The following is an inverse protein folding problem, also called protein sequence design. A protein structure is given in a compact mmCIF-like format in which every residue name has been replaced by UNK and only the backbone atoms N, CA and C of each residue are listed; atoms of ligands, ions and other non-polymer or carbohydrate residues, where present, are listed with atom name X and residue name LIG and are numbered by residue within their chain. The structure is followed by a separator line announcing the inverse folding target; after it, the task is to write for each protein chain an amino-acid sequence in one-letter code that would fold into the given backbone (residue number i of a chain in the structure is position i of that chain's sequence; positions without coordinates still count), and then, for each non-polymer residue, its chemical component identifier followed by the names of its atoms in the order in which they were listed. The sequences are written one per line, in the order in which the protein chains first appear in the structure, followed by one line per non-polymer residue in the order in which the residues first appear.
data_IF_709094116857
#
_entry.id   IF_709094116857
#
_cell.length_a   1.000
_cell.length_b   1.000
_cell.length_c   1.000
_cell.angle_alpha   90.00
_cell.angle_beta   90.00
_cell.angle_gamma   90.00
#
_symmetry.space_group_name_H-M   'P 1'
#
loop_
_entity.id
_entity.type
_entity.pdbx_description
1 polymer ?
#
# COMPACT_ATOMS: atom_id res chain seq x y z
N UNK A 1 -1.76 -4.17 -23.69
CA UNK A 1 -1.50 -3.19 -22.71
C UNK A 1 -2.95 -2.23 -22.93
N UNK A 2 -3.41 -2.16 -21.72
CA UNK A 2 -3.92 -0.88 -21.17
C UNK A 2 -3.80 0.33 -20.16
N UNK A 3 -3.45 1.54 -20.41
CA UNK A 3 -3.47 1.97 -18.93
C UNK A 3 -4.29 3.39 -18.65
N UNK A 4 -4.17 3.54 -17.19
CA UNK A 4 -4.98 4.46 -16.36
C UNK A 4 -4.05 5.28 -15.87
N UNK A 5 -3.84 7.06 -16.41
CA UNK A 5 -3.17 8.10 -16.13
C UNK A 5 -4.39 8.75 -15.33
N UNK A 6 -4.16 8.93 -14.39
CA UNK A 6 -5.32 9.58 -12.96
C UNK A 6 -4.06 10.98 -12.41
N UNK A 7 -4.82 11.63 -11.90
CA UNK A 7 -4.43 12.64 -10.93
C UNK A 7 -4.21 12.15 -9.64
N UNK A 8 -2.96 12.28 -9.26
CA UNK A 8 -2.56 11.99 -7.56
C UNK A 8 -3.50 12.54 -6.83
N UNK A 9 -4.59 13.24 -6.69
CA UNK A 9 -5.46 13.78 -5.74
C UNK A 9 -6.15 13.24 -4.86
N UNK A 10 -6.41 11.68 -5.10
CA UNK A 10 -7.14 10.57 -4.55
C UNK A 10 -5.70 9.97 -3.80
N UNK A 11 -4.31 9.72 -4.28
CA UNK A 11 -3.47 9.06 -3.80
C UNK A 11 -2.84 10.13 -2.33
N UNK A 12 -2.93 11.61 -2.63
CA UNK A 12 -2.19 12.70 -1.71
C UNK A 12 -3.18 12.94 -0.35
N UNK A 13 -4.87 12.54 -0.86
CA UNK A 13 -5.43 12.45 0.34
C UNK A 13 -5.40 11.17 1.04
N UNK A 14 -5.23 9.91 0.33
CA UNK A 14 -4.59 8.66 1.50
C UNK A 14 -3.85 8.66 2.00
N UNK A 15 -2.81 9.39 1.41
CA UNK A 15 -1.46 9.84 2.07
C UNK A 15 -1.16 10.36 3.27
N UNK A 16 -2.02 11.41 3.04
CA UNK A 16 -2.76 12.60 4.19
C UNK A 16 -3.00 11.61 5.37
N UNK A 17 -3.89 10.76 5.31
CA UNK A 17 -4.90 9.71 5.87
C UNK A 17 -4.15 9.22 7.01
N UNK A 18 -2.90 8.46 6.41
CA UNK A 18 -2.04 7.89 6.71
C UNK A 18 -0.82 8.60 7.55
N UNK A 19 -0.86 10.01 7.26
CA UNK A 19 0.55 10.39 7.52
C UNK A 19 -0.06 10.97 9.27
N UNK A 20 -1.62 11.00 9.67
CA UNK A 20 -2.40 11.18 10.90
C UNK A 20 -2.35 10.48 11.57
N UNK A 21 -2.10 9.07 11.76
CA UNK A 21 -1.56 8.01 12.75
C UNK A 21 0.10 8.29 12.92
N UNK A 22 -0.39 8.72 14.08
CA UNK A 22 1.39 9.47 14.81
C UNK A 22 2.05 8.16 15.43
N UNK A 23 1.28 6.97 15.82
CA UNK A 23 2.07 5.85 16.35
C UNK A 23 0.95 4.29 15.88
N UNK A 24 1.68 3.83 15.11
CA UNK A 24 1.23 2.66 14.59
C UNK A 24 1.36 1.19 15.94
N UNK A 25 1.95 1.15 16.74
CA UNK A 25 2.09 -0.15 17.37
C UNK A 25 0.65 -0.33 18.23
N UNK A 26 -0.01 0.70 17.96
CA UNK A 26 -1.43 0.71 19.04
C UNK A 26 -2.58 -0.23 18.13
N UNK A 27 -1.92 -0.28 16.22
CA UNK A 27 -3.04 -0.17 15.28
C UNK A 27 -2.44 -1.81 15.27
N UNK A 28 -1.57 -2.05 15.22
CA UNK A 28 -0.68 -3.40 15.01
C UNK A 28 -1.57 -4.25 15.81
N UNK A 29 -2.00 -5.43 14.93
CA UNK A 29 -2.31 -6.55 15.92
C UNK A 29 -1.30 -7.93 15.50
N UNK A 30 -1.80 -9.13 16.36
CA UNK A 30 -0.99 -10.26 16.62
C UNK A 30 -1.27 -10.59 14.77
N UNK A 31 -0.42 -11.12 14.31
CA UNK A 31 -0.34 -11.42 12.84
C UNK A 31 0.08 -12.84 13.25
N UNK A 32 -1.48 -14.03 13.44
CA UNK A 32 -1.81 -15.49 13.73
C UNK A 32 -2.14 -15.99 12.59
N UNK A 33 -2.43 -15.52 11.44
CA UNK A 33 -3.25 -16.05 10.22
C UNK A 33 -4.47 -15.85 10.76
N UNK A 34 -5.28 -16.14 11.79
CA UNK A 34 -6.34 -16.01 12.28
C UNK A 34 -7.84 -15.78 11.33
N UNK A 35 -9.08 -15.97 11.26
CA UNK A 35 -9.71 -15.43 10.31
C UNK A 35 -11.24 -15.23 11.77
N UNK A 36 -12.04 -14.59 10.87
CA UNK A 36 -13.28 -14.62 11.42
C UNK A 36 -13.96 -13.59 12.37
N UNK A 37 -14.84 -13.29 13.03
CA UNK A 37 -15.71 -12.16 13.36
C UNK A 37 -15.15 -11.61 15.09
N UNK A 38 -14.47 -12.68 15.69
CA UNK A 38 -13.66 -12.25 16.80
C UNK A 38 -12.62 -11.13 16.67
N UNK A 39 -11.30 -11.54 15.36
CA UNK A 39 -10.52 -11.09 14.74
C UNK A 39 -11.16 -9.63 14.31
N UNK A 40 -11.93 -9.76 13.25
CA UNK A 40 -12.86 -8.33 13.37
C UNK A 40 -13.37 -7.85 13.97
N UNK A 41 -13.74 -8.03 15.06
CA UNK A 41 -14.05 -6.86 16.40
C UNK A 41 -13.12 -6.57 16.72
N UNK A 42 -12.02 -7.50 17.18
CA UNK A 42 -10.59 -6.74 17.82
C UNK A 42 -10.15 -5.62 16.79
N UNK A 43 -9.79 -5.80 15.91
CA UNK A 43 -8.85 -5.09 14.97
C UNK A 43 -9.92 -3.64 14.35
N UNK A 44 -11.49 -3.50 14.33
CA UNK A 44 -12.45 -2.76 14.59
C UNK A 44 -11.88 -1.53 16.24
N UNK A 45 -12.51 -2.19 16.88
CA UNK A 45 -11.81 -1.79 18.39
C UNK A 45 -10.90 -1.20 18.77
N UNK A 46 -9.35 -1.34 18.08
CA UNK A 46 -8.22 -0.85 18.17
C UNK A 46 -8.10 -0.06 17.07
N UNK A 47 -8.21 -0.10 15.72
CA UNK A 47 -8.70 0.97 14.69
C UNK A 47 -9.27 1.99 15.03
N UNK A 48 -10.71 1.90 15.27
CA UNK A 48 -11.76 3.10 15.93
C UNK A 48 -11.30 4.30 16.97
N UNK A 49 -10.87 3.19 17.71
CA UNK A 49 -9.99 3.66 18.74
C UNK A 49 -9.25 4.75 19.17
N UNK A 50 -7.99 4.51 18.01
CA UNK A 50 -6.71 5.17 17.50
C UNK A 50 -6.62 6.24 16.46
N UNK A 51 -7.68 6.29 15.37
CA UNK A 51 -7.62 6.75 14.27
C UNK A 51 -8.70 7.66 14.41
N UNK A 52 -9.72 7.24 14.93
CA UNK A 52 -11.46 7.78 14.61
C UNK A 52 -11.83 7.57 13.74
N UNK A 53 -11.52 6.42 12.53
CA UNK A 53 -11.91 6.04 11.18
C UNK A 53 -13.27 4.76 11.49
N UNK A 54 -13.81 5.95 10.47
CA UNK A 54 -15.25 4.64 10.39
C UNK A 54 -15.44 3.07 10.38
N UNK A 55 -15.94 1.96 10.97
CA UNK A 55 -15.29 0.83 10.11
C UNK A 55 -16.43 0.81 9.30
N UNK A 56 -15.99 -0.15 7.90
CA UNK A 56 -17.39 -0.53 7.31
C UNK A 56 -18.63 -1.08 8.03
N UNK A 57 -20.08 -1.05 7.79
CA UNK A 57 -20.96 -2.06 8.39
C UNK A 57 -21.28 -2.80 7.56
N UNK A 58 -21.69 -3.68 8.73
CA UNK A 58 -22.11 -4.80 8.76
C UNK A 58 -23.11 -5.13 7.67
N UNK A 59 -23.11 -5.76 6.75
CA UNK A 59 -23.98 -6.12 5.29
C UNK A 59 -25.02 -7.31 5.98
N UNK A 60 -26.52 -7.27 6.06
CA UNK A 60 -26.88 -8.54 6.67
C UNK A 60 -26.62 -9.47 5.68
N UNK A 61 -26.31 -10.94 6.64
CA UNK A 61 -25.44 -11.86 6.02
C UNK A 61 -24.31 -12.07 6.05
N UNK A 62 -23.74 -10.79 6.69
CA UNK A 62 -21.76 -10.85 6.40
C UNK A 62 -21.31 -12.07 6.96
N UNK A 63 -20.42 -12.86 5.63
CA UNK A 63 -19.86 -14.37 6.53
C UNK A 63 -18.40 -14.09 6.86
N UNK A 64 -17.94 -14.10 8.27
CA UNK A 64 -16.74 -13.96 8.66
C UNK A 64 -16.17 -15.12 8.56
N UNK A 65 -15.95 -16.39 8.12
CA UNK A 65 -15.32 -17.23 8.80
C UNK A 65 -13.94 -17.13 7.92
N UNK A 66 -14.07 -16.17 6.95
CA UNK A 66 -12.46 -16.36 6.18
C UNK A 66 -12.00 -14.62 6.25
N UNK A 67 -12.49 -13.94 7.06
CA UNK A 67 -12.13 -12.67 6.59
C UNK A 67 -10.91 -12.26 7.54
N UNK A 68 -9.78 -11.83 7.25
CA UNK A 68 -8.49 -11.25 7.80
C UNK A 68 -8.27 -9.79 8.19
N UNK A 69 -9.43 -8.90 7.43
CA UNK A 69 -9.35 -7.73 7.75
C UNK A 69 -10.79 -7.11 7.53
N UNK A 70 -10.31 -5.56 7.70
CA UNK A 70 -11.55 -4.79 7.34
C UNK A 70 -11.42 -3.59 7.20
N UNK A 71 -12.45 -2.86 6.70
CA UNK A 71 -12.65 -1.87 5.79
C UNK A 71 -12.97 -0.71 6.89
N UNK A 72 -12.23 0.83 6.84
CA UNK A 72 -12.78 1.92 7.38
C UNK A 72 -12.30 3.10 6.52
N UNK A 73 -13.35 3.92 6.99
CA UNK A 73 -13.49 5.13 6.18
C UNK A 73 -13.21 6.27 6.78
N UNK A 74 -12.15 6.95 6.41
CA UNK A 74 -11.29 8.18 6.99
C UNK A 74 -12.32 9.54 7.03
N UNK A 75 -11.91 10.68 7.76
CA UNK A 75 -12.50 11.77 7.84
C UNK A 75 -12.49 12.75 6.01
N UNK A 76 -11.50 11.99 5.21
CA UNK A 76 -11.24 12.84 4.09
C UNK A 76 -12.34 11.92 3.28
N UNK A 77 -12.52 10.71 3.52
CA UNK A 77 -13.37 9.90 2.67
C UNK A 77 -12.94 8.94 2.12
N UNK A 78 -11.60 8.89 2.51
CA UNK A 78 -10.86 7.61 1.55
C UNK A 78 -11.02 5.73 2.44
N UNK A 79 -11.00 5.03 1.71
CA UNK A 79 -11.46 3.77 2.12
C UNK A 79 -9.94 3.06 2.09
N UNK A 80 -9.99 2.58 3.87
CA UNK A 80 -8.72 2.25 4.07
C UNK A 80 -9.08 0.71 4.68
N UNK A 81 -7.72 -0.26 4.03
CA UNK A 81 -8.12 -1.63 4.32
C UNK A 81 -7.59 -2.04 5.33
N UNK A 82 -7.52 -2.69 6.37
CA UNK A 82 -7.12 -3.09 7.71
C UNK A 82 -6.59 -4.16 7.76
N UNK A 83 -5.24 -4.90 7.81
CA UNK A 83 -4.94 -6.19 8.23
C UNK A 83 -4.65 -6.12 9.79
N UNK A 84 -4.24 -7.09 10.62
CA UNK A 84 -3.16 -7.37 11.64
C UNK A 84 -1.95 -6.71 11.69
N UNK A 85 -1.71 -7.09 10.14
CA UNK A 85 0.26 -7.09 10.14
C UNK A 85 0.66 -5.42 8.98
N UNK A 86 -0.96 -5.24 8.22
CA UNK A 86 -0.26 -4.03 7.64
C UNK A 86 -1.62 -3.37 7.29
N UNK A 87 -1.66 -2.07 6.70
CA UNK A 87 -3.00 -1.16 6.21
C UNK A 87 -2.81 -0.43 4.96
N UNK A 88 -3.74 -0.80 4.22
CA UNK A 88 -3.26 0.22 2.20
C UNK A 88 -4.87 0.75 2.07
N UNK A 89 -4.34 2.01 1.24
CA UNK A 89 -5.91 2.54 1.06
C UNK A 89 -6.51 1.43 -0.18
N UNK A 90 -7.45 1.89 -0.44
CA UNK A 90 -8.35 1.45 -1.40
C UNK A 90 -8.78 2.74 -2.49
N UNK A 91 -7.89 3.09 -3.40
CA UNK A 91 -7.70 4.04 -3.67
C UNK A 91 -8.33 3.64 -5.70
N UNK A 92 -9.63 3.47 -6.23
CA UNK A 92 -9.64 2.87 -7.30
C UNK A 92 -8.89 4.05 -8.34
N UNK A 93 -8.77 5.28 -8.38
CA UNK A 93 -8.67 6.44 -8.95
C UNK A 93 -7.59 6.54 -8.93
N UNK A 94 -6.10 6.11 -8.56
CA UNK A 94 -4.94 5.82 -7.85
C UNK A 94 -3.74 6.09 -9.38
N UNK A 95 -3.15 6.91 -9.21
CA UNK A 95 -2.49 7.11 -10.54
C UNK A 95 -2.46 6.91 -11.61
N UNK A 96 -1.08 6.34 -12.01
CA UNK A 96 -0.61 5.42 -12.54
C UNK A 96 -0.83 4.50 -12.71
N UNK A 97 -1.41 3.41 -13.52
CA UNK A 97 -1.16 1.87 -13.85
C UNK A 97 -1.23 1.40 -15.43
N UNK A 98 -1.04 0.12 -15.44
CA UNK A 98 -1.00 -0.77 -16.74
C UNK A 98 -1.88 -2.21 -16.37
N UNK A 99 -2.79 -2.46 -16.87
CA UNK A 99 -3.49 -3.52 -16.90
C UNK A 99 -3.50 -4.35 -18.17
N UNK A 100 -4.16 -5.41 -17.93
CA UNK A 100 -4.10 -6.72 -19.06
C UNK A 100 -2.70 -6.67 -20.34
N UNK A 101 -2.07 -6.88 -18.96
CA UNK A 101 -0.67 -7.11 -19.66
C UNK A 101 -0.52 -8.36 -20.35
N UNK A 102 0.30 -8.23 -21.83
CA UNK A 102 0.78 -9.04 -22.65
C UNK A 102 2.10 -9.49 -22.36
N UNK A 103 3.16 -10.67 -22.49
CA UNK A 103 4.75 -10.51 -21.95
C UNK A 103 5.35 -9.70 -23.29
N UNK A 104 4.83 -8.73 -24.35
CA UNK A 104 5.85 -7.98 -25.32
C UNK A 104 5.52 -6.58 -24.36
N UNK A 105 4.19 -6.44 -23.25
CA UNK A 105 4.02 -5.26 -23.25
C UNK A 105 5.13 -4.74 -21.97
N UNK A 106 5.68 -5.80 -21.94
CA UNK A 106 6.86 -5.36 -20.17
C UNK A 106 7.82 -4.24 -20.36
N UNK A 107 8.48 -4.62 -21.14
CA UNK A 107 9.16 -2.87 -21.93
C UNK A 107 8.65 -1.78 -21.34
N UNK A 108 6.99 -1.33 -21.82
CA UNK A 108 6.15 -0.20 -22.32
C UNK A 108 5.98 -0.32 -20.40
N UNK A 109 5.52 -1.24 -19.56
CA UNK A 109 5.16 -1.34 -18.69
C UNK A 109 6.49 -0.62 -17.41
N UNK A 110 7.57 -1.30 -18.04
CA UNK A 110 8.65 -0.47 -17.12
C UNK A 110 9.03 1.04 -16.93
N UNK A 111 8.46 1.34 -18.58
CA UNK A 111 9.32 2.65 -18.78
C UNK A 111 8.06 3.62 -18.43
N UNK A 112 7.13 3.13 -18.26
CA UNK A 112 5.41 3.89 -17.68
C UNK A 112 5.83 4.07 -16.40
N UNK A 113 6.01 3.00 -15.63
CA UNK A 113 6.53 2.98 -14.01
C UNK A 113 7.69 4.06 -13.85
N UNK A 114 9.01 3.85 -14.65
CA UNK A 114 9.75 4.80 -14.49
C UNK A 114 9.44 6.37 -14.73
N UNK A 115 8.37 6.51 -15.34
CA UNK A 115 7.97 8.10 -15.93
C UNK A 115 7.18 8.21 -14.94
N UNK A 116 6.20 7.66 -14.15
CA UNK A 116 5.43 8.37 -13.13
C UNK A 116 6.05 8.04 -11.92
N UNK A 117 7.09 7.20 -11.48
CA UNK A 117 7.22 7.75 -10.39
C UNK A 117 7.96 8.76 -9.26
N UNK A 118 8.82 9.36 -10.20
CA UNK A 118 9.04 11.07 -9.71
C UNK A 118 7.93 11.61 -8.95
N UNK A 119 6.79 11.63 -9.79
CA UNK A 119 5.67 12.43 -9.16
C UNK A 119 5.13 11.61 -7.96
N UNK A 120 5.03 10.38 -7.99
CA UNK A 120 4.58 9.81 -6.78
C UNK A 120 5.76 10.04 -5.54
N UNK A 121 6.33 9.93 -5.67
CA UNK A 121 7.60 9.76 -4.85
C UNK A 121 8.18 11.44 -4.05
N UNK A 122 7.87 12.18 -5.07
CA UNK A 122 7.75 13.59 -4.79
C UNK A 122 6.25 14.01 -3.75
N UNK A 123 5.48 13.04 -3.87
CA UNK A 123 3.90 13.82 -3.40
C UNK A 123 4.70 12.66 -1.78
N UNK A 124 5.06 11.52 -2.03
CA UNK A 124 5.11 11.09 -0.53
C UNK A 124 6.45 11.73 0.10
N UNK A 125 7.30 12.47 -0.23
CA UNK A 125 8.46 13.07 0.70
C UNK A 125 7.59 14.65 0.88
N UNK A 126 6.70 15.12 0.05
CA UNK A 126 5.54 16.33 0.69
C UNK A 126 5.07 16.28 2.11
N UNK A 127 4.26 14.82 1.82
CA UNK A 127 3.62 14.73 3.00
C UNK A 127 4.39 14.13 4.14
N UNK A 128 4.99 13.30 3.92
CA UNK A 128 5.74 12.36 4.96
C UNK A 128 7.06 12.36 5.19
N UNK A 129 7.85 13.62 4.68
CA UNK A 129 9.10 13.95 4.81
C UNK A 129 10.32 12.86 4.06
N UNK A 130 11.59 13.31 4.01
CA UNK A 130 12.58 12.43 3.19
C UNK A 130 12.28 10.68 4.18
N UNK A 131 12.14 10.38 3.00
CA UNK A 131 12.30 8.47 3.34
C UNK A 131 13.83 8.58 3.88
N UNK A 132 13.93 7.38 4.58
CA UNK A 132 15.30 6.99 5.42
C UNK A 132 15.77 6.07 3.93
N UNK A 133 15.45 5.88 3.19
CA UNK A 133 15.93 4.65 2.31
C UNK A 133 15.03 4.72 1.02
N UNK A 134 15.58 5.42 0.32
CA UNK A 134 14.87 5.02 -1.77
C UNK A 134 15.95 4.33 -2.65
N UNK A 135 15.35 3.81 -3.38
CA UNK A 135 16.14 3.35 -4.60
C UNK A 135 15.21 2.44 -5.58
N UNK A 136 16.24 2.16 -6.16
CA UNK A 136 15.38 1.04 -7.42
C UNK A 136 16.16 0.52 -7.71
N UNK A 137 15.76 -0.51 -8.50
CA UNK A 137 16.20 -1.77 -10.18
C UNK A 137 17.55 -1.05 -10.73
N UNK A 138 18.12 0.08 -11.35
CA UNK A 138 19.18 0.30 -11.61
C UNK A 138 20.51 0.37 -10.67
N UNK A 139 19.82 0.31 -9.38
CA UNK A 139 21.05 -0.19 -8.96
C UNK A 139 21.29 -1.22 -8.20
N UNK A 140 22.71 -1.94 -8.73
CA UNK A 140 23.16 -3.56 -8.54
C UNK A 140 22.42 -4.21 -7.56
N UNK A 141 22.52 -3.21 -6.09
CA UNK A 141 22.51 -4.17 -5.18
C UNK A 141 21.41 -4.08 -4.20
N UNK A 142 19.96 -3.39 -5.54
CA UNK A 142 18.77 -2.93 -4.74
C UNK A 142 18.05 -3.80 -4.24
N UNK A 143 18.69 -5.14 -4.32
CA UNK A 143 17.18 -6.74 -3.95
C UNK A 143 17.55 -6.81 -2.29
N UNK A 144 19.26 -6.62 -2.06
CA UNK A 144 19.33 -6.88 -0.51
C UNK A 144 19.78 -5.47 0.27
N UNK A 145 19.97 -4.33 -0.98
CA UNK A 145 20.48 -3.17 -0.05
C UNK A 145 19.80 -3.06 1.06
N UNK A 146 18.55 -2.37 1.18
CA UNK A 146 17.70 -1.96 2.18
C UNK A 146 18.09 -3.32 3.67
N UNK A 147 17.05 -4.78 3.15
CA UNK A 147 17.27 -6.16 3.80
C UNK A 147 17.30 -6.85 2.66
N UNK A 148 17.94 -8.01 3.52
CA UNK A 148 17.93 -9.10 2.24
C UNK A 148 16.15 -9.46 1.57
N UNK A 149 16.13 -9.14 0.10
CA UNK A 149 14.99 -9.74 -0.71
C UNK A 149 14.24 -8.80 -0.14
N UNK A 150 14.25 -7.46 0.17
CA UNK A 150 13.40 -6.18 0.18
C UNK A 150 12.68 -5.64 -1.40
N UNK A 151 14.17 -5.48 -2.69
CA UNK A 151 13.58 -5.22 -3.31
C UNK A 151 13.47 -6.06 -4.91
N UNK A 152 13.40 -7.87 -4.61
CA UNK A 152 13.16 -8.52 -5.12
C UNK A 152 12.46 -8.42 -6.43
N UNK A 153 11.08 -8.56 -5.82
CA UNK A 153 9.44 -8.00 -6.66
C UNK A 153 9.39 -6.74 -7.03
N UNK A 154 10.44 -5.74 -6.68
CA UNK A 154 10.56 -4.40 -6.83
C UNK A 154 11.46 -3.61 -7.89
N UNK A 155 10.54 -2.94 -8.34
CA UNK A 155 10.94 -1.92 -9.83
C UNK A 155 11.56 -0.46 -8.67
N UNK A 156 10.79 -0.21 -8.03
CA UNK A 156 10.72 1.32 -7.42
C UNK A 156 10.60 1.01 -5.80
N UNK A 157 11.60 1.39 -4.51
CA UNK A 157 11.28 1.20 -3.82
C UNK A 157 11.62 1.98 -2.86
N UNK A 158 11.05 2.80 -1.49
CA UNK A 158 11.34 4.17 -0.60
C UNK A 158 10.45 3.98 0.29
N UNK A 159 11.08 3.91 1.56
CA UNK A 159 10.73 3.41 2.95
C UNK A 159 11.02 4.77 4.07
N UNK A 160 9.88 5.07 4.38
CA UNK A 160 9.49 5.39 6.08
C UNK A 160 8.93 5.38 7.35
N UNK A 161 9.94 5.12 8.17
CA UNK A 161 10.17 4.77 9.55
C UNK A 161 8.22 5.22 10.56
N UNK A 162 7.81 4.12 10.65
CA UNK A 162 6.89 5.19 12.08
C UNK A 162 6.99 4.61 13.10
N UNK A 163 6.61 4.99 13.92
CA UNK A 163 6.71 4.06 15.72
C UNK A 163 5.57 3.14 15.26
N UNK A 164 6.28 1.69 15.41
CA UNK A 164 5.44 0.60 15.22
C UNK A 164 5.08 0.14 13.65
N UNK A 165 5.80 0.74 12.66
CA UNK A 165 5.24 0.68 11.04
C UNK A 165 6.72 0.97 10.52
N UNK A 166 6.54 0.37 9.11
CA UNK A 166 7.05 0.93 7.95
C UNK A 166 6.01 1.57 7.06
N UNK A 167 6.35 2.56 6.78
CA UNK A 167 5.36 2.94 5.07
C UNK A 167 6.32 2.51 4.07
N UNK A 168 5.93 1.83 3.25
CA UNK A 168 6.39 1.59 1.90
C UNK A 168 5.67 2.50 1.30
N UNK A 169 6.76 2.97 -0.32
CA UNK A 169 5.75 3.55 -1.57
C UNK A 169 6.84 2.57 -2.44
N UNK A 170 6.35 2.25 -3.17
CA UNK A 170 6.69 0.79 -4.40
C UNK A 170 6.19 0.92 -5.61
N UNK A 171 6.66 0.23 -6.53
CA UNK A 171 6.37 -0.37 -7.56
C UNK A 171 6.89 -1.93 -7.91
N UNK A 172 5.28 -2.43 -8.17
CA UNK A 172 6.09 -4.10 -8.55
C UNK A 172 7.25 -4.01 -10.04
N UNK A 173 8.04 -5.39 -9.69
CA UNK A 173 8.66 -5.41 -11.19
C UNK A 173 8.06 -6.31 -12.64
N UNK A 174 7.38 -5.58 -13.71
CA UNK A 174 6.62 -6.67 -14.43
C UNK A 174 7.70 -7.66 -14.62
N UNK A 175 6.56 -9.00 -14.73
CA UNK A 175 7.26 -10.01 -15.16
C UNK A 175 6.30 -10.94 -16.36
N UNK A 176 7.20 -11.11 -16.87
CA UNK A 176 6.87 -11.73 -18.41
C UNK A 176 6.36 -13.63 -18.34
N UNK A 177 6.83 -14.00 -16.90
CA UNK A 177 6.77 -15.65 -16.56
C UNK A 177 7.22 -15.49 -14.87
N UNK A 178 6.03 -15.79 -14.32
CA UNK A 178 4.60 -15.79 -14.77
C UNK A 178 4.52 -14.30 -14.81
N UNK A 179 3.25 -14.17 -15.90
CA UNK A 179 2.89 -12.75 -16.76
C UNK A 179 2.06 -11.79 -15.41
N UNK A 180 2.70 -11.04 -15.06
CA UNK A 180 1.82 -9.77 -13.93
C UNK A 180 0.90 -9.12 -14.90
N UNK A 181 -0.32 -9.06 -14.18
CA UNK A 181 -1.71 -8.64 -14.57
C UNK A 181 -1.49 -7.70 -14.76
N UNK A 182 -1.60 -6.81 -13.53
CA UNK A 182 -1.21 -5.42 -13.66
C UNK A 182 0.06 -4.61 -13.04
N UNK A 183 0.76 -3.66 -13.45
CA UNK A 183 1.22 -3.29 -12.66
C UNK A 183 0.69 -1.72 -12.25
N UNK A 184 1.17 -1.03 -11.19
CA UNK A 184 0.76 0.11 -10.74
C UNK A 184 2.07 0.68 -9.54
N UNK A 185 1.93 2.09 -9.30
CA UNK A 185 3.00 2.90 -7.84
C UNK A 185 1.58 2.16 -6.81
N UNK A 186 2.00 1.71 -5.56
CA UNK A 186 1.37 1.79 -4.45
C UNK A 186 2.24 2.07 -3.18
N UNK A 187 1.25 2.08 -2.19
CA UNK A 187 2.16 2.39 -0.93
C UNK A 187 1.42 1.58 0.22
N UNK A 188 1.81 0.77 1.29
CA UNK A 188 1.70 0.29 2.23
C UNK A 188 2.41 0.59 3.39
N UNK A 189 1.25 0.41 4.55
CA UNK A 189 1.78 0.61 6.06
C UNK A 189 1.88 -0.68 6.46
N UNK A 190 3.21 -1.11 6.90
CA UNK A 190 3.99 -2.78 7.20
C UNK A 190 3.55 -2.43 8.81
N UNK A 191 3.31 -2.99 9.49
CA UNK A 191 3.11 -2.84 11.11
C UNK A 191 4.13 -3.93 11.47
N UNK A 192 4.63 -3.35 12.63
CA UNK A 192 5.98 -3.96 13.20
C UNK A 192 5.44 -5.24 14.56
#
# INVERSE_FOLDING_TARGET
MKIKDRPLDADARAMADLAEVEDWSKIAGPDTGETGYELVKALVQRVSGETGWKPWQDEPGTNYDNVQSWGFETSRGTTMIVFPGLVFADVPDSGWSAYDLQPEDIPAAEAGLDAHWPEAFALGVKIWGPPIWASDRRNPNFEDEFWPGAGFDRRHLSIWPRPGANIFLYSDRPTADPLSPAVGINYTVYLD
#
